data_IF_841928575526
#
_entry.id   IF_841928575526
#
_cell.length_a   1.000
_cell.length_b   1.000
_cell.length_c   1.000
_cell.angle_alpha   90.00
_cell.angle_beta   90.00
_cell.angle_gamma   90.00
#
_symmetry.space_group_name_H-M   'P 1'
#
loop_
_entity.id
_entity.type
_entity.pdbx_description
1 polymer ?
#
# COMPACT_ATOMS: atom_id res chain seq x y z
N UNK A 1 -5.63 -21.05 -32.54
CA UNK A 1 -5.41 -19.68 -33.29
C UNK A 1 -5.47 -19.08 -31.43
N UNK A 2 -4.34 -18.98 -31.60
CA UNK A 2 -3.66 -18.86 -29.98
C UNK A 2 -3.73 -17.03 -30.39
N UNK A 3 -4.59 -16.61 -29.21
CA UNK A 3 -4.16 -15.65 -28.84
C UNK A 3 -3.16 -14.99 -27.71
N UNK A 4 -1.99 -15.38 -28.01
CA UNK A 4 -0.84 -14.82 -27.30
C UNK A 4 -0.79 -13.62 -26.72
N UNK A 5 -1.44 -13.38 -25.49
CA UNK A 5 -1.36 -12.02 -24.83
C UNK A 5 -0.11 -11.25 -24.63
N UNK A 6 0.41 -10.73 -25.42
CA UNK A 6 1.46 -9.96 -25.74
C UNK A 6 1.93 -9.52 -24.62
N UNK A 7 3.37 -9.53 -24.06
CA UNK A 7 3.60 -8.55 -22.41
C UNK A 7 2.87 -7.33 -22.44
N UNK A 8 2.84 -6.84 -21.48
CA UNK A 8 1.88 -5.67 -21.39
C UNK A 8 3.36 -4.24 -21.78
N UNK A 9 3.21 -3.72 -22.84
CA UNK A 9 4.16 -2.62 -22.49
C UNK A 9 3.14 -1.41 -22.26
N UNK A 10 3.60 -1.48 -20.63
CA UNK A 10 3.13 -0.74 -20.11
C UNK A 10 3.40 0.83 -20.77
N UNK A 11 2.28 1.38 -21.17
CA UNK A 11 2.27 2.84 -22.00
C UNK A 11 1.58 3.98 -21.16
N UNK A 12 2.40 5.40 -21.25
CA UNK A 12 2.43 6.33 -20.41
C UNK A 12 0.52 6.59 -20.21
N UNK A 13 0.15 6.40 -21.21
CA UNK A 13 -1.56 6.59 -21.66
C UNK A 13 -1.94 5.55 -20.49
N UNK A 14 -1.92 4.23 -20.26
CA UNK A 14 -2.28 3.48 -19.44
C UNK A 14 -2.12 3.83 -17.96
N UNK A 15 -0.28 4.15 -17.77
CA UNK A 15 -0.44 5.24 -15.98
C UNK A 15 -1.21 6.31 -16.00
N UNK A 16 -1.42 7.12 -16.91
CA UNK A 16 -1.96 8.22 -16.91
C UNK A 16 -3.78 7.94 -16.35
N UNK A 17 -3.72 6.88 -16.59
CA UNK A 17 -5.87 6.22 -16.48
C UNK A 17 -5.57 6.35 -15.08
N UNK A 18 -4.31 5.68 -14.60
CA UNK A 18 -4.42 4.78 -13.01
C UNK A 18 -3.95 6.12 -11.81
N UNK A 19 -3.98 7.37 -12.47
CA UNK A 19 -3.41 8.48 -11.71
C UNK A 19 -4.50 9.18 -11.57
N UNK A 20 -5.69 8.94 -12.34
CA UNK A 20 -7.17 8.90 -11.83
C UNK A 20 -8.13 8.29 -11.38
N UNK A 21 -7.99 7.27 -10.67
CA UNK A 21 -8.47 6.01 -10.06
C UNK A 21 -7.76 5.99 -9.00
N UNK A 22 -9.05 5.99 -7.95
CA UNK A 22 -8.62 5.89 -6.50
C UNK A 22 -8.89 4.62 -5.83
N UNK A 23 -9.61 4.13 -5.01
CA UNK A 23 -10.40 3.16 -4.33
C UNK A 23 -11.40 3.63 -4.09
N UNK A 24 -12.85 3.15 -4.62
CA UNK A 24 -13.82 3.07 -4.54
C UNK A 24 -14.91 2.50 -3.52
N UNK A 25 -14.39 1.29 -3.30
CA UNK A 25 -14.54 0.25 -2.21
C UNK A 25 -14.55 0.97 -0.68
N UNK A 26 -13.31 1.69 -0.61
CA UNK A 26 -12.77 2.25 0.51
C UNK A 26 -13.19 3.31 0.68
N UNK A 27 -13.28 4.58 -0.36
CA UNK A 27 -13.73 5.55 -0.24
C UNK A 27 -15.54 5.85 0.17
N UNK A 28 -15.90 4.89 -0.62
CA UNK A 28 -17.46 4.79 -0.36
C UNK A 28 -17.88 4.73 1.42
N UNK A 29 -16.95 3.18 1.89
CA UNK A 29 -16.70 3.12 3.19
C UNK A 29 -16.51 4.29 4.36
N UNK A 30 -15.77 4.74 3.86
CA UNK A 30 -14.93 6.15 4.54
C UNK A 30 -16.09 7.46 4.46
N UNK A 31 -16.70 7.68 3.46
CA UNK A 31 -17.34 8.45 3.11
C UNK A 31 -18.56 8.24 4.02
N UNK A 32 -19.40 6.93 4.01
CA UNK A 32 -20.43 7.14 4.89
C UNK A 32 -19.92 7.86 6.62
N UNK A 33 -18.75 7.67 7.48
CA UNK A 33 -18.26 7.70 8.63
C UNK A 33 -18.41 9.43 8.61
N UNK A 34 -18.33 10.18 7.51
CA UNK A 34 -17.87 11.88 7.44
C UNK A 34 -19.55 12.55 7.42
N UNK A 35 -20.95 11.55 6.82
CA UNK A 35 -21.83 11.62 6.70
C UNK A 35 -22.56 11.36 8.13
N UNK A 36 -21.81 10.42 8.60
CA UNK A 36 -22.44 10.13 9.97
C UNK A 36 -23.04 11.34 11.01
N UNK A 37 -24.21 11.16 11.38
CA UNK A 37 -25.01 11.91 12.42
C UNK A 37 -23.92 12.00 13.67
N UNK A 38 -23.35 10.86 13.90
CA UNK A 38 -22.37 10.48 15.39
C UNK A 38 -20.85 10.82 14.50
N UNK A 39 -20.37 11.69 13.79
CA UNK A 39 -19.36 11.79 13.12
C UNK A 39 -18.42 12.25 13.91
N UNK A 40 -18.45 12.95 15.45
CA UNK A 40 -17.47 12.89 15.96
C UNK A 40 -16.61 11.88 16.62
N UNK A 41 -17.55 11.22 17.46
CA UNK A 41 -17.43 9.86 17.53
C UNK A 41 -16.89 8.88 17.04
N UNK A 42 -17.46 8.74 15.70
CA UNK A 42 -16.84 7.82 14.67
C UNK A 42 -15.83 8.27 14.36
N UNK A 43 -15.01 9.58 14.08
CA UNK A 43 -13.63 10.03 13.86
C UNK A 43 -12.60 9.73 15.30
N UNK A 44 -13.22 10.01 16.32
CA UNK A 44 -12.68 9.70 17.50
C UNK A 44 -12.16 8.43 17.46
N UNK A 45 -13.24 7.11 16.83
CA UNK A 45 -13.31 5.81 16.40
C UNK A 45 -11.60 5.68 15.53
N UNK A 46 -11.93 6.16 14.60
CA UNK A 46 -11.11 6.40 13.25
C UNK A 46 -9.39 6.50 13.75
N UNK A 47 -9.85 7.42 14.88
CA UNK A 47 -8.60 7.98 15.36
C UNK A 47 -8.12 6.99 16.56
N UNK A 48 -8.79 6.77 17.04
CA UNK A 48 -8.20 5.20 18.08
C UNK A 48 -7.76 4.22 16.99
N UNK A 49 -8.38 3.80 16.24
CA UNK A 49 -7.97 2.85 15.05
C UNK A 49 -7.00 3.21 14.66
N UNK A 50 -6.23 4.00 14.40
CA UNK A 50 -4.85 4.48 13.98
C UNK A 50 -4.14 4.86 15.12
N UNK A 51 -4.45 4.47 16.30
CA UNK A 51 -3.47 5.01 17.79
C UNK A 51 -3.48 3.27 18.55
N UNK A 52 -4.23 2.34 17.85
CA UNK A 52 -4.31 0.82 18.44
C UNK A 52 -3.97 -0.17 17.32
N UNK A 53 -3.45 -1.37 18.19
CA UNK A 53 -3.26 -1.94 16.82
C UNK A 53 -4.11 -2.88 17.13
N UNK A 54 -5.00 -3.06 18.05
CA UNK A 54 -5.83 -4.67 18.39
C UNK A 54 -7.39 -4.70 17.82
N UNK A 55 -8.18 -3.76 17.28
CA UNK A 55 -9.29 -3.96 17.18
C UNK A 55 -9.96 -3.03 15.96
N UNK A 56 -10.94 -3.98 14.95
CA UNK A 56 -11.65 -3.30 14.51
C UNK A 56 -13.23 -2.70 15.48
N UNK A 57 -12.87 -1.34 16.00
CA UNK A 57 -14.45 -1.18 16.82
C UNK A 57 -15.63 -1.79 16.59
N UNK A 58 -16.62 -2.18 17.45
CA UNK A 58 -17.85 -3.00 16.77
C UNK A 58 -18.84 -1.65 16.74
N UNK A 59 -18.70 -0.41 17.13
CA UNK A 59 -19.80 0.56 16.25
C UNK A 59 -19.68 0.96 15.60
N UNK A 60 -18.98 0.98 14.25
CA UNK A 60 -18.38 1.04 13.18
C UNK A 60 -19.77 1.41 12.31
N UNK A 61 -20.25 2.43 11.43
CA UNK A 61 -21.18 2.44 10.48
C UNK A 61 -21.27 1.16 10.22
N UNK A 62 -22.58 0.51 9.49
CA UNK A 62 -22.74 -0.48 8.82
C UNK A 62 -21.60 -0.85 7.53
N UNK A 63 -21.79 0.62 6.72
CA UNK A 63 -20.41 0.56 5.32
C UNK A 63 -19.31 -0.19 5.47
N UNK A 64 -18.45 0.54 6.42
CA UNK A 64 -17.48 0.63 6.95
C UNK A 64 -17.22 -1.03 7.62
N UNK A 65 -17.95 -1.25 8.34
CA UNK A 65 -18.38 -2.78 9.11
C UNK A 65 -18.27 -3.95 7.85
N UNK A 66 -19.34 -3.76 6.86
CA UNK A 66 -19.53 -4.42 6.20
C UNK A 66 -18.00 -4.44 4.90
N UNK A 67 -17.73 -3.35 4.38
CA UNK A 67 -16.16 -3.43 3.89
C UNK A 67 -15.26 -4.07 4.61
N UNK A 68 -14.92 -4.31 5.85
CA UNK A 68 -13.79 -4.91 6.70
C UNK A 68 -14.15 -6.40 6.39
N UNK A 69 -15.55 -6.44 6.93
CA UNK A 69 -16.36 -8.25 6.64
C UNK A 69 -15.97 -8.55 5.50
N UNK A 70 -16.13 -8.34 4.30
CA UNK A 70 -15.56 -8.50 2.62
C UNK A 70 -14.21 -8.76 2.57
N UNK A 71 -13.38 -8.03 3.17
CA UNK A 71 -12.07 -7.69 3.17
C UNK A 71 -11.38 -9.08 3.79
N UNK A 72 -12.04 -8.98 5.00
CA UNK A 72 -11.55 -10.24 5.93
C UNK A 72 -11.64 -11.85 5.39
N UNK A 73 -13.02 -11.61 4.36
CA UNK A 73 -13.46 -13.12 3.93
C UNK A 73 -12.62 -13.66 2.85
N UNK A 74 -11.73 -12.68 2.46
CA UNK A 74 -10.18 -13.02 1.40
C UNK A 74 -9.42 -14.60 1.72
N UNK A 75 -9.70 -15.26 1.02
CA UNK A 75 -8.60 -16.88 1.32
C UNK A 75 -8.06 -16.65 0.41
N UNK A 76 -7.09 -17.14 0.57
CA UNK A 76 -5.64 -17.61 0.60
C UNK A 76 -5.66 -19.14 0.00
N UNK A 77 -4.75 -19.66 -1.01
CA UNK A 77 -4.49 -20.94 -1.28
C UNK A 77 -3.58 -21.33 -0.82
N UNK A 78 -2.95 -23.09 -0.85
CA UNK A 78 -1.99 -23.58 -0.18
C UNK A 78 -0.81 -23.14 -1.03
N UNK A 79 -0.55 -22.88 -2.18
CA UNK A 79 0.57 -22.32 -3.25
C UNK A 79 0.72 -21.02 -2.12
N UNK A 80 -0.18 -19.93 -2.14
CA UNK A 80 -0.22 -18.85 -2.15
C UNK A 80 0.12 -18.86 -0.26
N UNK A 81 -0.03 -19.75 0.92
CA UNK A 81 0.42 -20.36 2.09
C UNK A 81 2.17 -20.13 1.95
N UNK A 82 2.15 -21.20 1.05
CA UNK A 82 4.05 -21.98 0.88
C UNK A 82 4.45 -20.76 0.33
N UNK A 83 4.18 -19.60 -0.17
CA UNK A 83 4.99 -18.28 -0.62
C UNK A 83 5.13 -17.48 0.86
N UNK A 84 3.65 -17.25 1.38
CA UNK A 84 3.97 -16.57 3.03
C UNK A 84 5.02 -17.19 3.69
N UNK A 85 5.12 -18.08 4.09
CA UNK A 85 6.24 -18.56 4.79
C UNK A 85 7.52 -19.02 4.42
N UNK A 86 7.02 -19.26 3.41
CA UNK A 86 9.02 -18.87 2.78
C UNK A 86 9.20 -16.88 2.96
N UNK A 87 8.39 -16.19 2.76
CA UNK A 87 8.79 -15.16 2.84
C UNK A 87 8.92 -14.11 4.29
N UNK A 88 8.72 -15.23 4.83
CA UNK A 88 8.35 -14.82 6.75
C UNK A 88 9.73 -15.48 6.92
N UNK A 89 10.50 -16.62 6.47
CA UNK A 89 12.03 -17.47 6.18
C UNK A 89 13.00 -16.37 5.93
N UNK A 90 12.54 -15.63 5.06
CA UNK A 90 13.87 -14.65 4.49
C UNK A 90 13.40 -13.46 5.32
N UNK A 91 12.57 -13.09 6.39
CA UNK A 91 12.54 -11.80 7.02
C UNK A 91 13.05 -12.44 8.03
N UNK A 92 12.92 -13.41 8.65
CA UNK A 92 13.70 -13.69 9.83
C UNK A 92 15.26 -13.69 9.84
N UNK A 93 15.75 -13.79 8.39
CA UNK A 93 16.73 -14.23 8.64
C UNK A 93 17.57 -12.08 8.17
N UNK A 94 16.55 -11.63 7.46
CA UNK A 94 16.77 -10.34 6.45
C UNK A 94 15.98 -9.02 6.79
N UNK A 95 15.17 -8.96 7.73
CA UNK A 95 14.19 -8.28 8.37
C UNK A 95 14.89 -7.04 8.86
N UNK A 96 16.07 -6.92 9.73
CA UNK A 96 17.06 -5.71 9.97
C UNK A 96 17.70 -5.13 8.64
N UNK A 97 18.10 -6.27 7.40
CA UNK A 97 18.67 -5.50 6.05
C UNK A 97 17.54 -4.99 5.43
N UNK A 98 16.40 -5.48 5.48
CA UNK A 98 15.33 -4.60 4.69
C UNK A 98 14.60 -3.39 5.29
N UNK A 99 14.67 -3.45 6.64
CA UNK A 99 14.70 -2.22 7.77
C UNK A 99 15.58 -1.04 6.85
N UNK A 100 16.83 -1.18 7.05
CA UNK A 100 17.35 -0.23 6.60
C UNK A 100 17.97 -0.07 4.99
N UNK A 101 17.54 -0.83 4.31
CA UNK A 101 16.85 -0.73 2.67
C UNK A 101 15.43 0.09 2.82
N UNK A 102 15.01 -0.15 3.18
CA UNK A 102 13.56 0.43 2.98
C UNK A 102 13.94 2.16 3.58
N UNK A 103 14.39 2.01 4.88
CA UNK A 103 14.58 3.71 5.37
C UNK A 103 15.38 4.09 4.42
N UNK A 104 16.61 3.72 3.75
CA UNK A 104 18.00 4.59 3.43
C UNK A 104 17.86 4.31 2.01
N UNK A 105 17.52 3.70 1.44
CA UNK A 105 17.03 3.33 0.08
C UNK A 105 15.74 3.99 -1.14
N UNK A 106 14.64 2.64 -0.33
CA UNK A 106 13.18 2.40 -0.89
C UNK A 106 12.24 3.98 -0.81
N UNK A 107 12.78 4.42 0.26
CA UNK A 107 11.36 5.00 1.16
C UNK A 107 11.89 6.52 0.23
N UNK A 108 13.00 7.11 0.59
CA UNK A 108 13.80 8.02 -0.41
C UNK A 108 13.17 8.21 -1.64
N UNK A 109 13.34 7.15 -2.49
CA UNK A 109 12.47 7.51 -3.82
C UNK A 109 11.32 7.85 -3.72
N UNK A 110 10.30 7.28 -2.81
CA UNK A 110 8.75 7.90 -2.71
C UNK A 110 8.80 9.21 -2.77
N UNK A 111 9.89 9.91 -2.06
CA UNK A 111 9.77 11.23 -1.47
C UNK A 111 10.41 12.25 -2.61
N UNK A 112 10.95 11.72 -3.66
CA UNK A 112 11.27 12.50 -5.37
C UNK A 112 10.14 12.04 -6.09
N UNK A 113 8.94 11.29 -6.21
CA UNK A 113 7.69 11.54 -6.80
C UNK A 113 7.21 12.62 -6.25
N UNK A 114 7.15 13.95 -7.09
CA UNK A 114 6.02 15.00 -6.73
C UNK A 114 4.80 14.83 -6.62
N UNK A 115 3.88 13.90 -7.33
CA UNK A 115 2.42 13.80 -7.24
C UNK A 115 2.30 13.08 -5.43
N UNK A 116 2.86 12.28 -5.50
CA UNK A 116 2.34 11.65 -4.20
C UNK A 116 3.05 12.47 -2.72
N UNK A 117 4.41 13.57 -2.94
CA UNK A 117 5.16 13.73 -2.51
C UNK A 117 4.02 14.83 -1.81
N UNK A 118 3.14 15.52 -2.43
CA UNK A 118 2.13 16.59 -1.98
C UNK A 118 1.10 16.57 -0.87
N UNK A 119 0.68 14.26 -0.88
CA UNK A 119 0.30 14.26 -0.20
C UNK A 119 0.41 14.13 1.59
N UNK A 120 2.12 13.78 1.82
CA UNK A 120 2.54 14.41 2.37
C UNK A 120 3.28 15.51 3.30
N UNK A 121 3.01 16.50 2.16
CA UNK A 121 3.25 18.30 2.26
C UNK A 121 1.94 18.53 2.69
N UNK A 122 1.03 18.13 2.50
CA UNK A 122 -0.93 18.55 2.87
C UNK A 122 -0.96 17.97 4.04
N UNK A 123 -0.54 16.77 4.43
CA UNK A 123 -0.96 16.69 5.58
C UNK A 123 0.04 16.99 6.79
N UNK A 124 1.18 16.97 5.90
CA UNK A 124 1.97 17.92 7.72
C UNK A 124 2.77 16.51 8.70
N UNK A 125 2.32 15.41 8.03
CA UNK A 125 2.58 14.33 8.79
C UNK A 125 4.04 14.28 8.65
N UNK A 126 4.82 14.23 7.94
CA UNK A 126 6.49 14.40 7.97
C UNK A 126 7.26 15.70 8.45
N UNK A 127 6.46 16.52 8.67
CA UNK A 127 6.73 18.08 9.44
C UNK A 127 6.36 17.76 11.00
N UNK A 128 5.27 17.72 11.61
CA UNK A 128 4.75 17.73 12.23
C UNK A 128 4.91 16.58 13.48
N UNK A 129 4.66 15.00 12.79
CA UNK A 129 5.22 13.66 13.29
C UNK A 129 6.35 12.96 12.88
N UNK A 130 7.25 13.01 12.24
CA UNK A 130 8.10 12.74 11.41
C UNK A 130 8.80 11.02 11.97
N UNK A 131 9.01 11.41 13.63
CA UNK A 131 9.45 10.10 14.23
C UNK A 131 7.74 9.01 14.42
N UNK A 132 6.99 9.60 14.63
CA UNK A 132 5.60 8.57 14.42
C UNK A 132 5.84 7.78 13.19
N UNK A 133 5.54 8.78 12.32
CA UNK A 133 5.49 8.47 10.34
C UNK A 133 6.72 6.71 10.12
N UNK A 134 8.04 7.23 10.40
CA UNK A 134 8.88 6.43 10.89
C UNK A 134 8.40 4.74 11.44
N UNK A 135 8.17 4.88 12.68
CA UNK A 135 7.58 4.06 13.56
C UNK A 135 6.46 3.46 13.05
N UNK A 136 4.92 4.26 12.24
CA UNK A 136 4.04 3.77 11.80
C UNK A 136 4.35 2.38 10.53
N UNK A 137 5.60 3.13 9.86
CA UNK A 137 5.73 2.53 8.75
C UNK A 137 6.79 1.30 8.80
N UNK A 138 7.36 1.39 9.99
CA UNK A 138 8.07 -0.02 10.75
C UNK A 138 6.86 -0.94 11.46
N UNK A 139 5.79 -0.62 11.90
CA UNK A 139 5.40 -1.44 12.67
C UNK A 139 4.55 -2.33 11.52
N UNK A 140 3.81 -1.13 10.61
CA UNK A 140 3.47 -1.65 9.10
C UNK A 140 3.86 -3.25 8.76
N UNK A 141 5.08 -2.91 8.62
CA UNK A 141 6.04 -3.98 7.70
C UNK A 141 6.26 -5.00 8.81
N UNK A 142 6.18 -4.98 10.02
CA UNK A 142 6.41 -5.93 11.00
C UNK A 142 5.22 -6.77 11.33
N UNK A 143 4.05 -6.31 11.36
CA UNK A 143 2.72 -7.01 11.24
C UNK A 143 2.43 -7.85 10.07
N UNK A 144 2.37 -7.38 8.91
CA UNK A 144 2.28 -7.66 7.68
C UNK A 144 3.43 -9.19 6.90
N UNK A 145 4.83 -9.28 7.99
CA UNK A 145 5.61 -9.78 7.71
C UNK A 145 5.75 -11.29 8.73
N UNK A 146 4.99 -11.13 9.63
CA UNK A 146 4.59 -12.18 10.87
C UNK A 146 3.85 -13.02 10.12
N UNK A 147 3.91 -14.03 11.54
CA UNK A 147 3.32 -15.17 11.30
C UNK A 147 1.88 -15.58 10.76
N UNK A 148 1.31 -16.10 10.19
CA UNK A 148 0.04 -16.30 9.74
C UNK A 148 -0.83 -14.45 9.28
N UNK A 149 0.03 -13.54 9.16
CA UNK A 149 -0.60 -12.20 9.06
C UNK A 149 -1.38 -12.38 7.90
N UNK A 150 -2.15 -13.31 6.97
CA UNK A 150 -3.32 -13.38 6.01
C UNK A 150 -4.33 -13.54 7.08
N UNK A 151 -3.90 -14.37 8.10
CA UNK A 151 -5.54 -15.14 8.98
C UNK A 151 -6.30 -13.61 10.00
N UNK A 152 -7.39 -13.64 9.57
CA UNK A 152 -8.39 -12.71 10.25
C UNK A 152 -8.06 -12.30 11.72
N UNK A 153 -7.24 -13.55 12.68
CA UNK A 153 -7.22 -13.83 13.63
C UNK A 153 -6.00 -13.29 14.14
N UNK A 154 -5.37 -12.46 12.99
CA UNK A 154 -3.84 -12.18 13.64
C UNK A 154 -4.01 -10.57 12.93
N UNK A 155 -2.74 -10.10 13.32
CA UNK A 155 -2.89 -8.43 13.46
C UNK A 155 -2.04 -7.92 11.60
N UNK A 156 -1.86 -9.10 10.83
CA UNK A 156 -1.26 -8.52 9.80
C UNK A 156 -2.46 -8.11 8.64
N UNK A 157 -3.23 -8.86 8.55
CA UNK A 157 -4.22 -8.11 7.62
C UNK A 157 -5.27 -7.28 8.08
N UNK A 158 -5.48 -6.95 9.38
CA UNK A 158 -5.77 -6.04 10.14
C UNK A 158 -5.26 -4.55 10.34
N UNK A 159 -3.92 -4.37 10.58
CA UNK A 159 -3.15 -3.79 10.16
C UNK A 159 -2.99 -3.20 8.29
N UNK A 160 -3.20 -4.35 7.46
CA UNK A 160 -3.21 -3.72 5.82
C UNK A 160 -4.37 -2.59 6.02
N UNK A 161 -5.87 -3.39 6.51
CA UNK A 161 -7.25 -3.17 6.03
C UNK A 161 -7.09 -1.40 6.71
N UNK A 162 -6.21 -1.55 8.10
CA UNK A 162 -6.44 -0.20 8.71
C UNK A 162 -5.91 0.82 7.82
N UNK A 163 -4.92 0.53 7.48
CA UNK A 163 -3.77 1.72 6.65
C UNK A 163 -4.66 1.67 5.55
N UNK A 164 -5.49 0.98 4.72
CA UNK A 164 -6.23 1.26 3.39
C UNK A 164 -7.03 2.09 3.36
N UNK A 165 -8.46 2.29 4.92
CA UNK A 165 -9.09 2.94 5.65
C UNK A 165 -8.75 4.28 5.81
N UNK A 166 -7.06 4.05 6.28
CA UNK A 166 -6.60 5.56 6.71
C UNK A 166 -6.27 6.44 5.33
N UNK A 167 -6.07 5.44 3.87
CA UNK A 167 -5.86 6.45 3.00
C UNK A 167 -6.73 6.49 2.50
N UNK A 168 -7.99 5.97 2.47
CA UNK A 168 -9.48 6.65 1.63
C UNK A 168 -9.70 7.85 2.89
N UNK A 169 -9.93 8.00 3.61
CA UNK A 169 -9.77 9.09 4.86
C UNK A 169 -8.69 10.22 4.05
N UNK A 170 -7.53 9.86 4.04
CA UNK A 170 -7.01 10.70 3.40
C UNK A 170 -7.46 11.58 2.33
N UNK A 171 -8.10 10.64 1.14
CA UNK A 171 -8.31 11.49 0.55
C UNK A 171 -9.73 12.07 0.41
N UNK A 172 -10.19 11.88 1.11
CA UNK A 172 -11.33 12.66 1.74
C UNK A 172 -10.85 13.74 2.00
N UNK A 173 -9.98 14.01 2.81
CA UNK A 173 -9.62 14.99 3.56
C UNK A 173 -9.00 15.87 2.50
N UNK A 174 -8.22 15.42 1.77
CA UNK A 174 -7.26 16.22 1.08
C UNK A 174 -8.42 17.01 -0.24
N UNK A 175 -9.34 15.93 -0.49
CA UNK A 175 -10.34 16.41 -1.46
C UNK A 175 -11.34 17.55 -1.33
N UNK A 176 -11.69 17.53 0.23
CA UNK A 176 -12.79 18.33 0.74
C UNK A 176 -12.00 19.92 1.59
N UNK A 177 -10.65 19.60 2.03
CA UNK A 177 -10.18 20.10 2.98
C UNK A 177 -10.72 22.12 2.36
N UNK A 178 -11.83 22.36 3.77
CA UNK A 178 -12.08 23.57 3.54
C UNK A 178 -10.95 24.60 4.23
N UNK A 179 -10.03 24.48 4.92
CA UNK A 179 -9.56 25.58 6.06
C UNK A 179 -7.78 25.55 5.43
N UNK A 180 -7.73 24.57 4.17
CA UNK A 180 -5.68 24.83 3.96
C UNK A 180 -6.00 24.40 2.23
N UNK A 181 -4.67 24.70 2.11
CA UNK A 181 -4.49 24.66 0.67
C UNK A 181 -4.95 23.62 -0.08
N UNK A 182 -5.94 23.83 -1.12
CA UNK A 182 -6.81 22.79 -1.72
C UNK A 182 -5.62 21.73 -2.40
N UNK A 183 -5.96 20.75 -2.62
CA UNK A 183 -5.15 19.42 -3.91
C UNK A 183 -5.39 20.09 -4.97
N UNK A 184 -4.12 19.94 -5.71
CA UNK A 184 -4.05 20.32 -7.10
C UNK A 184 -4.72 18.90 -8.18
N UNK A 185 -5.61 18.82 -8.36
CA UNK A 185 -6.26 17.56 -9.35
C UNK A 185 -5.41 18.01 -10.83
N UNK A 186 -5.25 19.22 -11.52
CA UNK A 186 -5.19 19.43 -12.46
C UNK A 186 -2.93 19.19 -12.59
N UNK A 187 -2.81 19.58 -11.74
CA UNK A 187 -1.09 18.87 -11.70
C UNK A 187 -0.87 17.18 -11.30
N UNK A 188 -1.45 16.90 -10.38
CA UNK A 188 -0.95 15.91 -9.45
C UNK A 188 -1.86 14.37 -9.74
N UNK A 189 -2.99 14.79 -10.23
CA UNK A 189 -3.87 14.10 -10.13
C UNK A 189 -5.40 13.67 -9.01
N UNK A 190 -5.25 12.54 -8.82
CA UNK A 190 -6.11 12.46 -7.64
C UNK A 190 -5.21 11.79 -6.23
N UNK A 191 -5.69 12.42 -4.88
CA UNK A 191 -4.31 12.13 -4.16
C UNK A 191 -4.64 10.44 -3.78
N UNK A 192 -3.12 9.31 -3.47
CA UNK A 192 -3.01 8.16 -3.17
C UNK A 192 -3.74 7.59 -4.60
N UNK A 193 -3.25 7.75 -5.83
CA UNK A 193 -4.04 6.96 -6.79
C UNK A 193 -3.89 5.55 -7.14
N UNK A 194 -4.43 4.86 -7.98
CA UNK A 194 -4.04 2.93 -8.20
C UNK A 194 -2.52 3.55 -8.74
N UNK A 195 -1.93 4.51 -9.35
CA UNK A 195 -0.27 4.77 -9.87
C UNK A 195 0.30 4.51 -8.40
N UNK A 196 -0.28 5.77 -7.47
CA UNK A 196 0.73 6.00 -6.51
C UNK A 196 0.75 4.42 -5.52
N UNK A 197 -0.10 4.02 -5.46
CA UNK A 197 -0.26 2.81 -4.72
C UNK A 197 0.58 1.61 -5.13
N UNK A 198 0.61 0.98 -6.68
CA UNK A 198 1.27 0.32 -6.67
C UNK A 198 2.75 0.63 -6.95
N UNK A 199 3.44 2.32 -6.92
CA UNK A 199 4.59 2.54 -6.83
C UNK A 199 5.01 2.62 -5.60
N UNK A 200 4.15 2.78 -4.64
CA UNK A 200 4.77 2.30 -3.24
C UNK A 200 5.02 1.26 -2.98
N UNK A 201 3.97 0.55 -3.26
CA UNK A 201 3.62 -1.59 -2.75
C UNK A 201 5.48 -1.86 -3.68
N UNK A 202 5.39 -1.40 -4.72
CA UNK A 202 7.19 -1.94 -5.36
C UNK A 202 8.04 -1.33 -4.85
N UNK A 203 8.27 -0.33 -4.51
CA UNK A 203 9.20 -0.48 -3.34
C UNK A 203 10.24 -0.60 -2.20
N UNK A 204 8.53 -1.45 -1.67
CA UNK A 204 8.93 -2.71 -0.55
C UNK A 204 9.00 -3.49 -1.32
N UNK A 205 8.17 -3.87 -2.05
CA UNK A 205 8.81 -5.60 -2.46
C UNK A 205 10.09 -5.44 -3.18
N UNK A 206 10.13 -4.78 -4.33
CA UNK A 206 11.53 -5.01 -5.58
C UNK A 206 12.74 -4.03 -4.96
N UNK A 207 12.71 -3.02 -4.41
CA UNK A 207 13.91 -2.52 -4.36
C UNK A 207 14.68 -3.18 -3.02
N UNK A 208 13.90 -4.26 -2.45
CA UNK A 208 14.00 -4.99 -1.79
C UNK A 208 15.74 -5.50 -2.42
N UNK A 209 15.47 -6.89 -3.37
CA UNK A 209 15.87 -6.89 -3.84
C UNK A 209 17.31 -6.64 -4.50
N UNK A 210 17.60 -5.17 -5.05
CA UNK A 210 18.24 -4.38 -5.87
C UNK A 210 19.50 -3.92 -4.57
N UNK A 211 18.85 -3.51 -2.86
CA UNK A 211 19.27 -3.30 -1.90
C UNK A 211 20.20 -4.30 -1.26
N UNK A 212 19.71 -5.71 -1.26
CA UNK A 212 20.64 -7.00 -0.99
C UNK A 212 21.55 -7.50 -2.00
N UNK A 213 21.14 -7.42 -3.06
CA UNK A 213 22.26 -7.60 -4.10
C UNK A 213 23.52 -6.11 -3.82
N UNK A 214 23.14 -4.94 -3.66
CA UNK A 214 24.45 -4.12 -3.33
C UNK A 214 25.11 -4.83 -1.91
N UNK A 215 24.05 -5.13 -1.04
CA UNK A 215 25.40 -5.99 0.41
C UNK A 215 26.21 -7.14 0.15
N UNK A 216 25.79 -8.15 -0.58
CA UNK A 216 25.85 -9.13 -1.91
C UNK A 216 25.53 -9.68 -1.04
N UNK A 217 24.55 -10.13 -0.85
CA UNK A 217 23.41 -11.19 -0.26
C UNK A 217 22.13 -11.37 -1.26
N UNK A 218 22.43 -11.67 -2.72
CA UNK A 218 20.98 -11.38 -3.41
C UNK A 218 19.88 -12.72 -3.22
N UNK A 219 19.07 -12.50 -3.46
CA UNK A 219 18.35 -13.67 -2.74
C UNK A 219 18.06 -14.17 -4.32
N UNK A 220 17.92 -15.50 -3.89
CA UNK A 220 17.62 -16.87 -5.47
C UNK A 220 16.35 -16.10 -5.46
N UNK A 221 15.67 -17.11 -6.60
CA UNK A 221 14.69 -16.72 -7.75
C UNK A 221 13.50 -17.00 -6.70
N UNK A 222 13.83 -18.18 -6.19
CA UNK A 222 12.78 -18.98 -5.31
C UNK A 222 12.00 -17.68 -4.64
N UNK A 223 13.18 -17.20 -3.76
CA UNK A 223 12.80 -15.90 -2.56
C UNK A 223 12.84 -14.93 -3.39
N UNK A 224 13.17 -14.58 -4.51
CA UNK A 224 12.41 -13.49 -4.97
C UNK A 224 10.75 -13.41 -5.12
N UNK A 225 10.42 -14.75 -5.98
CA UNK A 225 9.07 -15.08 -6.21
C UNK A 225 8.32 -14.96 -4.59
N UNK A 226 8.88 -15.54 -4.11
CA UNK A 226 7.83 -15.81 -2.82
C UNK A 226 7.49 -14.53 -1.87
N UNK A 227 8.69 -13.48 -1.93
CA UNK A 227 8.93 -11.88 -1.48
C UNK A 227 8.04 -11.62 -2.45
N UNK A 228 7.95 -11.16 -3.59
CA UNK A 228 7.05 -10.71 -4.86
C UNK A 228 5.67 -11.43 -4.88
N UNK A 229 5.59 -12.22 -4.82
CA UNK A 229 3.72 -13.11 -4.35
C UNK A 229 3.29 -12.66 -3.07
N UNK A 230 4.02 -12.44 -1.87
CA UNK A 230 3.41 -11.98 -0.62
C UNK A 230 3.23 -10.68 -0.55
N UNK A 231 4.17 -8.98 -1.37
CA UNK A 231 3.81 -7.89 -1.85
C UNK A 231 2.64 -7.86 -2.69
N UNK A 232 2.61 -8.48 -3.40
CA UNK A 232 1.33 -8.90 -4.54
C UNK A 232 -0.18 -9.01 -3.62
N UNK A 233 0.29 -9.88 -2.73
CA UNK A 233 -1.20 -10.34 -1.94
C UNK A 233 -1.52 -9.36 -1.05
N UNK A 234 -0.51 -8.32 -0.16
CA UNK A 234 -0.75 -7.39 0.60
C UNK A 234 -1.01 -6.28 -0.39
N UNK A 235 -0.82 -6.33 -1.55
CA UNK A 235 -1.12 -5.10 -2.60
C UNK A 235 -2.43 -5.00 -2.64
N UNK A 236 -3.03 -6.44 -2.92
CA UNK A 236 -4.32 -6.57 -3.32
C UNK A 236 -5.28 -5.76 -1.84
N UNK A 237 -4.84 -6.45 -1.31
CA UNK A 237 -5.95 -6.25 0.20
C UNK A 237 -5.81 -5.01 0.76
N UNK A 238 -4.05 -3.93 0.40
CA UNK A 238 -4.71 -2.16 0.02
C UNK A 238 -5.04 -1.79 -1.02
N UNK A 239 -6.18 -2.83 -1.77
CA UNK A 239 -6.59 -2.04 -2.51
C UNK A 239 -6.41 -1.66 -4.20
N UNK A 240 -5.23 -2.34 -4.44
CA UNK A 240 -4.72 -2.10 -5.45
C UNK A 240 -5.13 -2.97 -6.91
N UNK A 241 -5.91 -2.60 -7.76
CA UNK A 241 -6.44 -3.33 -8.80
C UNK A 241 -5.76 -4.30 -9.68
N UNK A 242 -6.65 -5.13 -10.39
CA UNK A 242 -6.11 -6.48 -10.47
C UNK A 242 -5.02 -6.54 -11.90
N UNK A 243 -5.68 -5.51 -12.27
CA UNK A 243 -4.92 -4.65 -13.67
C UNK A 243 -3.12 -4.23 -13.29
N UNK A 244 -3.09 -3.65 -12.32
CA UNK A 244 -1.72 -3.69 -11.96
C UNK A 244 -1.10 -4.79 -11.28
N UNK A 245 -1.61 -5.53 -11.10
CA UNK A 245 -0.90 -6.58 -10.17
C UNK A 245 -0.05 -7.93 -11.45
N UNK A 246 1.08 -7.80 -11.69
CA UNK A 246 1.67 -8.45 -12.17
C UNK A 246 1.82 -10.07 -11.98
N UNK A 247 2.17 -10.77 -12.91
CA UNK A 247 2.17 -12.15 -12.71
C UNK A 247 3.16 -12.54 -12.94
N UNK A 248 4.47 -11.67 -12.46
CA UNK A 248 6.07 -12.42 -12.87
C UNK A 248 6.72 -10.99 -12.12
N UNK A 249 7.96 -11.75 -11.39
CA UNK A 249 9.17 -10.61 -10.90
C UNK A 249 9.42 -9.74 -12.32
N UNK A 250 9.70 -10.45 -13.83
CA UNK A 250 10.01 -9.78 -14.61
C UNK A 250 9.04 -8.65 -15.22
N UNK A 251 8.03 -9.20 -15.06
CA UNK A 251 6.85 -7.94 -15.39
C UNK A 251 6.41 -6.94 -14.15
N UNK A 252 6.89 -7.01 -13.32
CA UNK A 252 6.65 -6.39 -12.13
C UNK A 252 7.91 -5.07 -12.39
N UNK A 253 8.96 -5.81 -12.92
CA UNK A 253 10.31 -5.08 -13.48
C UNK A 253 9.77 -4.11 -14.61
N UNK A 254 9.64 -4.58 -15.39
CA UNK A 254 8.71 -3.53 -16.43
C UNK A 254 7.37 -2.32 -16.17
N UNK A 255 7.03 -2.96 -15.07
CA UNK A 255 5.66 -1.93 -14.33
C UNK A 255 6.12 -1.14 -13.96
N UNK A 256 7.42 -1.54 -12.90
CA UNK A 256 8.43 -0.53 -11.75
C UNK A 256 8.96 0.67 -12.87
N UNK A 257 9.15 -0.04 -13.86
CA UNK A 257 10.37 0.96 -14.46
C UNK A 257 9.53 1.91 -15.83
N UNK A 258 8.26 1.75 -15.63
CA UNK A 258 7.25 2.43 -16.80
C UNK A 258 6.64 3.72 -15.55
N UNK A 259 6.39 2.93 -14.73
CA UNK A 259 5.78 3.99 -13.32
C UNK A 259 6.67 4.96 -12.90
N UNK A 260 7.89 4.26 -12.99
CA UNK A 260 9.36 5.32 -12.19
C UNK A 260 9.70 6.26 -13.32
N UNK A 261 9.29 6.15 -14.88
CA UNK A 261 9.91 7.00 -16.01
C UNK A 261 8.51 8.30 -15.88
N UNK A 262 7.20 7.51 -15.24
CA UNK A 262 6.22 8.94 -15.79
C UNK A 262 6.02 9.40 -14.02
N UNK A 263 6.11 9.15 -12.91
CA UNK A 263 6.11 9.38 -11.65
C UNK A 263 7.59 10.11 -11.64
N UNK A 264 8.72 9.95 -11.75
CA UNK A 264 10.22 10.48 -11.24
C UNK A 264 10.77 11.23 -12.81
N UNK A 265 11.36 12.30 -12.50
CA UNK A 265 12.12 12.92 -13.92
C UNK A 265 13.30 11.82 -13.77
N UNK A 266 12.99 10.91 -14.01
CA UNK A 266 14.79 9.65 -14.70
C UNK A 266 14.32 9.07 -15.69
#
# INVERSE_FOLDING_TARGET
MENEINANSWNDSDLNEFRHIMDPDADAAVQSLYKSVRFKTDRDELRAMAANDAFVPADLPDDLRLFVEKELSTTFTADDISKFEMTREIWKENGVQFIFILFFRALPYTYMAEKPANVLRLTKLLEDQPTRRVFETAQFVFDIMDKDWWDPEHRGILTALKVRIMHAAMRYNLLTNPEGESWNKEAWGMPISQEDLIATNQCFSLEFFKGLDMLGQPLNAEQQEAWFHTWKAIGKIMGIEDRLLANSVPEAWDLQLAIYKHLFWI
#
